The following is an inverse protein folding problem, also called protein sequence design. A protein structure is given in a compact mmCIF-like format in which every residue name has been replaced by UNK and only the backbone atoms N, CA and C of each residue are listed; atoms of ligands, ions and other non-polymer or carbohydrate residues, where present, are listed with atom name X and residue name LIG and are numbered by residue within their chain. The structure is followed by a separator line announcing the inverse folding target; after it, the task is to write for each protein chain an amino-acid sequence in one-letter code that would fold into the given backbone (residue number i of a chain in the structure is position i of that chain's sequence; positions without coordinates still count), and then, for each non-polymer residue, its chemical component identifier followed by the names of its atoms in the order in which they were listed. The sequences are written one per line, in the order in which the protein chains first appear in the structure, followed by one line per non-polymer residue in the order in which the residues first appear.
data_IF_800094582504
#
_entry.id   IF_800094582504
#
_cell.length_a   1.000
_cell.length_b   1.000
_cell.length_c   1.000
_cell.angle_alpha   90.00
_cell.angle_beta   90.00
_cell.angle_gamma   90.00
#
_symmetry.space_group_name_H-M   'P 1'
#
loop_
_entity.id
_entity.type
_entity.pdbx_description
1 polymer ?
#
# COMPACT_ATOMS: atom_id res chain seq x y z
N UNK A 1 28.81 4.24 15.85
CA UNK A 1 28.61 4.33 14.49
C UNK A 1 27.50 5.23 14.23
N UNK A 2 27.84 5.90 12.97
CA UNK A 2 26.61 6.94 12.67
C UNK A 2 25.40 5.92 12.25
N UNK A 3 24.17 6.63 12.49
CA UNK A 3 23.15 6.26 11.76
C UNK A 3 22.90 6.08 10.81
N UNK A 4 22.48 5.29 10.03
CA UNK A 4 21.65 5.50 8.15
C UNK A 4 20.78 6.65 8.12
N UNK A 5 20.88 7.59 7.06
CA UNK A 5 19.75 8.75 6.97
C UNK A 5 18.92 8.03 5.79
N UNK A 6 17.43 8.12 6.24
CA UNK A 6 16.45 7.17 5.64
C UNK A 6 15.81 8.55 5.04
N UNK A 7 15.29 9.11 4.32
CA UNK A 7 14.41 9.64 3.10
C UNK A 7 13.24 8.77 3.09
N UNK A 8 11.95 9.22 3.40
CA UNK A 8 10.91 8.73 3.18
C UNK A 8 9.90 9.56 2.27
N UNK A 9 9.46 9.46 1.34
CA UNK A 9 8.33 9.43 0.25
C UNK A 9 7.49 9.21 0.95
N UNK A 10 6.03 10.13 0.82
CA UNK A 10 4.57 9.33 1.44
C UNK A 10 4.93 9.15 2.78
N UNK A 11 5.42 9.58 3.81
CA UNK A 11 5.61 9.41 4.81
C UNK A 11 4.53 9.80 6.12
N UNK A 12 3.27 10.27 5.93
CA UNK A 12 2.08 10.31 6.37
C UNK A 12 0.99 9.72 5.94
N UNK A 13 1.56 8.50 4.73
CA UNK A 13 0.20 7.56 4.59
C UNK A 13 0.54 6.25 5.39
N UNK A 14 -0.75 5.38 5.27
CA UNK A 14 -0.48 4.34 5.53
C UNK A 14 0.76 3.25 6.04
N UNK A 15 1.10 3.25 4.69
CA UNK A 15 2.07 2.06 4.28
C UNK A 15 3.58 3.17 5.04
N UNK A 16 3.78 4.68 4.35
CA UNK A 16 4.86 5.36 5.20
C UNK A 16 4.80 5.88 6.70
N UNK A 17 3.47 5.56 6.93
CA UNK A 17 3.77 5.58 8.71
C UNK A 17 4.21 4.43 9.17
N UNK A 18 3.74 3.60 8.98
CA UNK A 18 4.22 1.85 9.77
C UNK A 18 5.79 1.74 9.23
N UNK A 19 6.19 2.41 8.20
CA UNK A 19 7.25 2.37 7.97
C UNK A 19 8.18 3.20 9.17
N UNK A 20 7.94 4.46 9.06
CA UNK A 20 8.53 5.08 9.78
C UNK A 20 8.28 5.19 11.60
N UNK A 21 7.60 4.47 11.81
CA UNK A 21 7.40 3.71 13.27
C UNK A 21 8.44 2.86 13.42
N UNK A 22 8.40 1.55 12.30
CA UNK A 22 9.30 0.56 12.64
C UNK A 22 10.91 1.03 12.60
N UNK A 23 11.00 1.95 11.79
CA UNK A 23 12.63 2.26 11.75
C UNK A 23 12.23 3.66 12.86
N UNK A 24 11.88 4.40 13.66
CA UNK A 24 12.28 4.86 14.85
C UNK A 24 12.03 3.59 16.12
N UNK A 25 11.38 2.41 16.12
CA UNK A 25 11.42 1.46 16.79
C UNK A 25 12.80 0.53 16.55
N UNK A 26 13.38 0.53 15.43
CA UNK A 26 14.58 -0.06 15.44
C UNK A 26 15.99 0.77 15.80
N UNK A 27 15.81 1.95 15.85
CA UNK A 27 16.20 3.24 16.58
C UNK A 27 18.18 3.25 15.75
N UNK A 28 18.36 2.40 14.86
CA UNK A 28 19.15 2.81 14.34
C UNK A 28 19.60 3.89 12.66
N UNK A 29 18.27 4.31 12.75
CA UNK A 29 18.43 5.32 11.44
C UNK A 29 17.69 6.48 12.07
N UNK A 30 18.46 8.12 10.72
CA UNK A 30 17.54 8.91 11.09
C UNK A 30 16.90 9.37 9.85
N UNK A 31 15.55 9.47 10.76
CA UNK A 31 14.54 9.57 9.38
C UNK A 31 13.98 10.94 9.15
N UNK A 32 14.24 11.30 7.83
CA UNK A 32 13.61 12.59 7.44
C UNK A 32 12.29 12.07 6.50
N UNK A 33 11.25 13.10 6.50
CA UNK A 33 10.26 12.92 5.37
C UNK A 33 10.71 14.16 4.35
N UNK A 34 10.59 13.48 3.10
CA UNK A 34 10.18 14.56 1.95
C UNK A 34 8.62 14.67 1.93
N UNK A 35 8.69 16.20 1.80
CA UNK A 35 6.91 16.30 2.10
C UNK A 35 6.93 17.52 0.73
N UNK A 36 5.88 17.58 -0.07
CA UNK A 36 5.82 18.48 -1.18
C UNK A 36 5.09 19.87 -0.26
N UNK A 37 5.81 21.08 -0.84
CA UNK A 37 5.43 22.71 0.13
C UNK A 37 4.26 22.08 0.28
N UNK A 38 2.44 21.98 -0.50
CA UNK A 38 1.63 22.67 -0.39
C UNK A 38 0.69 21.19 0.44
N UNK A 39 2.06 20.65 1.62
CA UNK A 39 1.21 19.07 2.43
C UNK A 39 1.58 19.87 3.99
N UNK A 40 2.57 20.88 3.97
CA UNK A 40 3.42 21.53 5.50
C UNK A 40 2.43 21.48 6.28
N UNK A 41 0.97 22.02 6.42
CA UNK A 41 0.77 22.39 6.81
C UNK A 41 -0.97 20.92 7.54
N UNK A 42 -0.34 20.20 6.87
CA UNK A 42 -1.62 18.88 7.29
C UNK A 42 -1.33 18.56 9.07
N UNK A 43 -2.42 18.40 9.20
CA UNK A 43 -2.04 17.60 10.85
C UNK A 43 -1.74 16.20 10.50
N UNK A 44 -1.30 15.67 9.44
CA UNK A 44 -0.79 14.59 9.08
C UNK A 44 1.09 14.90 9.73
N UNK A 45 1.34 16.29 8.81
CA UNK A 45 2.65 16.28 8.53
C UNK A 45 3.16 17.05 10.13
N UNK A 46 2.25 16.98 10.93
CA UNK A 46 2.65 17.83 12.83
C UNK A 46 2.94 16.39 13.09
N UNK A 47 2.13 15.31 13.56
CA UNK A 47 2.67 14.06 13.73
C UNK A 47 3.85 13.98 14.04
N UNK A 48 3.97 13.90 12.54
CA UNK A 48 5.91 13.42 11.89
C UNK A 48 6.45 14.60 12.98
N UNK A 49 6.21 15.84 12.62
CA UNK A 49 7.36 16.78 13.41
C UNK A 49 7.59 16.55 15.06
N UNK A 50 6.11 15.61 15.50
CA UNK A 50 5.97 16.15 17.17
C UNK A 50 7.00 14.37 17.40
N UNK A 51 6.97 13.21 16.32
CA UNK A 51 7.55 12.36 16.42
C UNK A 51 9.29 12.69 16.19
N UNK A 52 9.38 13.68 15.96
CA UNK A 52 11.20 14.03 16.03
C UNK A 52 11.66 13.96 14.62
N UNK A 53 10.72 13.75 13.40
CA UNK A 53 11.03 13.81 12.28
C UNK A 53 11.50 14.77 11.35
N UNK A 54 12.49 14.77 11.11
CA UNK A 54 12.95 15.96 10.03
C UNK A 54 12.49 16.05 8.87
N UNK A 55 11.81 17.31 8.65
CA UNK A 55 11.04 17.54 7.36
C UNK A 55 11.79 18.26 5.88
N UNK A 56 12.02 17.51 4.95
CA UNK A 56 12.51 18.14 3.85
C UNK A 56 11.77 18.35 3.11
N UNK A 57 11.81 20.20 2.15
CA UNK A 57 10.67 20.46 1.46
C UNK A 57 10.89 19.64 0.16
N UNK A 58 10.19 19.06 -0.76
CA UNK A 58 10.58 19.10 -2.20
C UNK A 58 9.13 18.54 -3.06
N UNK A 59 9.08 18.97 -4.19
CA UNK A 59 8.19 18.51 -4.93
C UNK A 59 8.98 17.06 -5.81
N UNK A 60 8.44 16.18 -5.77
CA UNK A 60 8.78 15.24 -7.09
C UNK A 60 8.80 15.50 -8.33
N UNK A 61 8.14 16.96 -8.84
CA UNK A 61 7.95 17.32 -9.94
C UNK A 61 8.88 18.19 -10.19
N UNK A 62 9.73 19.03 -9.10
CA UNK A 62 10.89 20.18 -9.15
C UNK A 62 11.74 19.98 -9.53
N UNK A 63 12.54 20.30 -10.11
CA UNK A 63 13.99 20.34 -11.32
C UNK A 63 15.03 19.76 -10.58
N UNK A 64 15.58 19.03 -11.61
CA UNK A 64 16.75 17.64 -10.91
C UNK A 64 17.47 18.74 -9.84
N UNK A 65 17.99 20.28 -10.10
CA UNK A 65 18.82 20.46 -8.81
C UNK A 65 18.31 20.29 -7.19
N UNK A 66 16.71 20.55 -6.94
CA UNK A 66 16.23 20.86 -6.14
C UNK A 66 15.88 19.34 -5.36
N UNK A 67 15.71 18.24 -6.41
CA UNK A 67 15.86 16.92 -5.69
C UNK A 67 17.19 16.80 -5.60
N UNK A 68 18.24 16.99 -5.90
CA UNK A 68 19.72 16.56 -5.46
C UNK A 68 20.02 17.55 -4.02
N UNK A 69 19.48 18.44 -4.27
CA UNK A 69 19.79 18.92 -2.76
C UNK A 69 18.76 18.61 -1.92
N UNK A 70 17.57 18.63 -1.98
CA UNK A 70 16.78 17.37 -1.09
C UNK A 70 17.39 15.95 -0.37
N UNK A 71 18.16 15.75 -1.70
CA UNK A 71 19.09 14.08 -1.46
C UNK A 71 20.18 14.63 -0.66
N UNK A 72 21.29 15.55 -0.39
CA UNK A 72 22.10 15.34 0.02
C UNK A 72 22.15 14.42 1.27
N UNK A 73 23.60 14.05 1.35
CA UNK A 73 23.76 12.99 2.76
C UNK A 73 22.66 12.10 2.90
N UNK A 74 21.73 11.74 1.68
CA UNK A 74 21.09 10.80 2.16
C UNK A 74 21.32 9.59 1.79
N UNK A 75 21.49 8.35 2.61
CA UNK A 75 21.95 6.92 2.64
C UNK A 75 20.72 5.67 1.78
N UNK A 76 19.29 6.28 1.83
CA UNK A 76 18.44 5.40 1.09
C UNK A 76 16.71 5.91 1.51
N UNK A 77 16.78 5.79 0.32
CA UNK A 77 15.08 6.55 -0.19
C UNK A 77 14.14 5.63 -0.24
N UNK A 78 13.06 5.55 0.61
CA UNK A 78 11.84 4.72 0.29
C UNK A 78 10.66 5.92 -0.42
N UNK A 79 10.28 5.40 -1.07
CA UNK A 79 8.97 5.54 -1.64
C UNK A 79 7.80 4.92 -1.35
N UNK A 80 6.76 5.48 -0.88
CA UNK A 80 5.21 5.37 -0.75
C UNK A 80 4.10 5.97 -1.37
N UNK A 81 4.58 6.86 -2.56
CA UNK A 81 3.68 7.39 -3.43
C UNK A 81 2.17 6.06 -3.92
N UNK A 82 1.41 7.25 -3.98
CA UNK A 82 -0.06 6.49 -4.33
C UNK A 82 0.30 6.40 -5.59
N UNK A 83 -1.06 5.53 -6.05
CA UNK A 83 -1.27 4.86 -7.48
C UNK A 83 -1.35 5.45 -8.68
N UNK A 84 -1.39 7.09 -8.55
CA UNK A 84 -1.55 8.03 -9.68
C UNK A 84 0.11 8.69 -9.73
N UNK A 85 0.41 8.57 -8.78
CA UNK A 85 2.08 9.15 -8.59
C UNK A 85 3.21 8.07 -8.91
N UNK A 86 3.16 7.20 -9.62
CA UNK A 86 3.71 5.82 -9.71
C UNK A 86 5.53 6.53 -10.63
N UNK A 87 4.80 6.89 -11.54
CA UNK A 87 6.35 7.82 -12.30
C UNK A 87 6.45 8.67 -11.85
N UNK A 88 6.20 9.38 -11.06
CA UNK A 88 6.79 10.91 -10.06
C UNK A 88 8.16 10.34 -9.79
N UNK A 89 8.04 9.18 -9.79
CA UNK A 89 9.61 8.37 -8.65
C UNK A 89 10.97 8.08 -9.55
N UNK A 90 10.84 8.57 -11.14
CA UNK A 90 11.59 8.51 -11.92
C UNK A 90 12.45 9.23 -11.99
N UNK A 91 12.05 10.65 -11.91
CA UNK A 91 13.10 12.23 -11.35
C UNK A 91 13.85 11.73 -9.90
N UNK A 92 13.40 11.43 -9.37
CA UNK A 92 13.85 11.26 -7.76
C UNK A 92 14.29 9.98 -8.10
N UNK A 93 15.11 8.99 -8.64
CA UNK A 93 15.75 7.77 -9.18
C UNK A 93 16.99 7.98 -9.47
N UNK A 94 16.46 9.21 -10.49
CA UNK A 94 17.60 9.95 -11.39
C UNK A 94 18.59 11.12 -10.41
N UNK A 95 18.17 12.01 -9.75
CA UNK A 95 18.63 12.84 -8.57
C UNK A 95 19.64 11.46 -7.43
N UNK A 96 18.78 10.34 -7.02
CA UNK A 96 19.66 9.49 -6.07
C UNK A 96 20.52 8.96 -6.67
N UNK A 97 20.57 8.85 -8.16
CA UNK A 97 22.01 8.03 -8.67
C UNK A 97 23.20 9.55 -8.57
N UNK A 98 22.48 10.45 -8.98
CA UNK A 98 23.22 11.68 -9.18
C UNK A 98 24.13 11.65 -7.40
N UNK A 99 23.10 11.78 -6.48
CA UNK A 99 23.41 11.90 -5.27
C UNK A 99 24.57 10.94 -4.53
N UNK A 100 24.30 9.73 -4.97
CA UNK A 100 25.37 8.60 -4.58
C UNK A 100 24.17 7.68 -3.75
N UNK A 101 23.09 7.95 -3.60
CA UNK A 101 22.05 7.23 -2.50
C UNK A 101 22.52 5.50 -2.80
N UNK A 102 22.39 4.61 -1.65
CA UNK A 102 22.99 3.50 -1.36
C UNK A 102 22.30 2.23 -1.68
N UNK A 103 20.60 3.03 -1.24
CA UNK A 103 19.31 1.90 -1.44
C UNK A 103 18.08 2.59 -1.87
N UNK A 104 17.76 2.52 -3.09
CA UNK A 104 16.50 2.82 -3.45
C UNK A 104 15.16 2.17 -3.49
N UNK A 105 14.28 2.22 -2.22
CA UNK A 105 13.14 1.03 -2.09
C UNK A 105 12.00 2.14 -3.04
N UNK A 106 12.17 1.52 -4.32
CA UNK A 106 10.65 1.79 -5.50
C UNK A 106 9.38 1.73 -4.12
N UNK A 107 8.53 2.33 -4.78
CA UNK A 107 7.14 2.04 -3.83
C UNK A 107 6.86 0.51 -4.84
N UNK A 108 6.56 -0.30 -4.21
CA UNK A 108 6.22 -1.85 -4.40
C UNK A 108 5.15 -1.60 -3.40
N UNK A 109 4.80 -2.22 -2.20
CA UNK A 109 4.13 -2.28 -0.92
C UNK A 109 2.67 -3.25 -1.68
N UNK A 110 2.43 -4.01 -2.69
CA UNK A 110 1.58 -4.28 -2.93
C UNK A 110 1.32 -5.91 -3.25
N UNK A 111 0.38 -6.47 -3.64
CA UNK A 111 0.25 -8.47 -3.58
C UNK A 111 1.14 -8.85 -4.70
N UNK A 112 1.69 -10.04 -4.81
CA UNK A 112 2.86 -10.51 -5.56
C UNK A 112 1.41 -10.41 -6.74
N UNK A 113 2.18 -10.27 -8.46
CA UNK A 113 2.18 -10.38 -9.80
C UNK A 113 2.90 -10.36 -10.72
N UNK A 114 2.64 -11.33 -11.57
CA UNK A 114 3.71 -10.62 -12.31
C UNK A 114 3.19 -9.53 -13.71
N UNK A 115 4.27 -9.06 -14.03
CA UNK A 115 4.21 -8.07 -14.96
C UNK A 115 3.44 -8.34 -16.63
N UNK A 116 2.83 -7.57 -17.30
CA UNK A 116 2.19 -8.17 -18.18
C UNK A 116 0.90 -7.95 -18.79
N UNK A 117 0.19 -6.94 -18.25
CA UNK A 117 -0.99 -7.02 -18.53
C UNK A 117 -2.43 -7.87 -17.63
N UNK A 118 -1.74 -8.30 -16.30
CA UNK A 118 -2.19 -8.77 -15.30
C UNK A 118 -2.93 -7.88 -14.58
N UNK A 119 -2.27 -6.76 -14.13
CA UNK A 119 -2.59 -5.47 -13.35
C UNK A 119 -1.77 -4.45 -14.21
N UNK A 120 -2.74 -3.58 -13.96
CA UNK A 120 -1.93 -1.94 -14.54
C UNK A 120 -1.27 -1.50 -13.66
N UNK A 121 -1.57 -1.59 -12.84
CA UNK A 121 -0.41 -1.13 -11.15
C UNK A 121 0.83 -1.90 -11.36
N UNK A 122 0.37 -3.11 -11.30
CA UNK A 122 1.72 -3.77 -11.22
C UNK A 122 3.11 -2.72 -12.62
N UNK A 123 2.15 -3.08 -13.99
CA UNK A 123 2.96 -2.40 -15.12
C UNK A 123 3.28 -1.16 -14.98
N UNK A 124 2.60 -0.41 -14.10
CA UNK A 124 3.45 0.85 -14.14
C UNK A 124 4.59 1.07 -13.07
N UNK A 125 4.89 0.04 -11.86
CA UNK A 125 5.43 0.09 -11.44
C UNK A 125 6.66 -0.63 -11.74
N UNK A 126 6.52 -1.57 -12.56
CA UNK A 126 7.58 -2.09 -13.48
C UNK A 126 8.48 -1.05 -14.72
N UNK A 127 7.62 -0.42 -15.24
CA UNK A 127 8.32 0.90 -15.48
C UNK A 127 9.14 1.45 -14.60
N UNK A 128 9.20 2.05 -13.50
CA UNK A 128 9.82 2.54 -12.08
C UNK A 128 11.09 1.83 -12.46
N UNK A 129 10.69 0.14 -12.16
CA UNK A 129 12.00 -0.42 -11.71
C UNK A 129 12.88 -0.65 -12.85
N UNK A 130 12.15 -0.90 -14.15
CA UNK A 130 13.21 -0.36 -15.08
C UNK A 130 13.87 0.14 -15.49
N UNK A 131 13.59 1.85 -14.89
CA UNK A 131 14.56 3.06 -15.00
C UNK A 131 14.97 2.84 -13.81
N UNK A 132 15.14 2.60 -12.77
CA UNK A 132 16.14 1.97 -11.71
C UNK A 132 17.30 1.37 -11.72
N UNK A 133 16.92 0.05 -13.00
CA UNK A 133 17.67 -0.73 -13.77
C UNK A 133 18.83 -0.28 -14.51
N UNK A 134 18.13 0.43 -15.44
CA UNK A 134 18.83 1.18 -16.13
C UNK A 134 19.78 2.16 -15.68
N UNK A 135 19.32 2.50 -14.77
CA UNK A 135 20.09 3.86 -14.08
C UNK A 135 21.48 3.56 -13.34
N UNK A 136 21.16 1.86 -13.08
CA UNK A 136 22.67 1.08 -12.17
C UNK A 136 22.53 1.94 -10.85
N UNK A 137 20.94 2.25 -10.49
CA UNK A 137 20.60 2.38 -8.87
C UNK A 137 20.44 1.24 -8.12
N UNK A 138 21.34 1.53 -6.90
CA UNK A 138 21.15 0.27 -5.86
C UNK A 138 19.93 0.30 -5.53
N UNK A 139 18.66 -0.99 -5.30
CA UNK A 139 17.67 -0.84 -5.19
C UNK A 139 17.43 -2.21 -4.13
N UNK A 140 16.18 -1.65 -3.55
CA UNK A 140 15.50 -3.25 -3.04
C UNK A 140 13.63 -2.91 -3.32
N UNK A 141 13.25 -4.13 -4.60
CA UNK A 141 11.59 -3.80 -4.13
C UNK A 141 10.87 -4.65 -3.48
N UNK A 142 10.29 -4.15 -2.40
CA UNK A 142 9.13 -4.91 -1.09
C UNK A 142 7.90 -4.96 -1.88
N UNK A 143 6.77 -6.08 -1.74
CA UNK A 143 5.80 -6.46 -1.68
C UNK A 143 4.99 -7.27 -0.50
N UNK A 144 4.45 -6.97 -0.06
CA UNK A 144 3.59 -6.96 1.09
C UNK A 144 2.45 -8.47 1.04
N UNK A 145 2.11 -8.51 -0.12
CA UNK A 145 0.57 -8.87 0.02
C UNK A 145 -0.34 -7.98 0.72
N UNK A 146 -1.51 -8.86 0.84
CA UNK A 146 -2.83 -7.99 1.35
C UNK A 146 -2.82 -8.03 2.56
N UNK A 147 -2.89 -6.71 3.05
CA UNK A 147 -3.02 -6.37 4.27
C UNK A 147 -4.45 -7.25 4.82
N UNK A 148 -3.80 -7.52 6.43
CA UNK A 148 -4.99 -7.45 7.70
C UNK A 148 -5.89 -6.76 7.84
N UNK A 149 -5.94 -5.52 7.95
CA UNK A 149 -6.91 -4.10 8.09
C UNK A 149 -7.84 -4.47 6.66
N UNK A 150 -7.87 -5.25 5.37
CA UNK A 150 -8.44 -5.23 4.06
C UNK A 150 -9.08 -7.06 4.38
N UNK A 151 -8.36 -7.62 4.98
CA UNK A 151 -8.96 -8.88 4.22
C UNK A 151 -10.40 -9.99 5.42
N UNK A 152 -10.88 -9.05 5.89
CA UNK A 152 -11.69 -10.07 6.28
C UNK A 152 -13.37 -9.12 6.38
N UNK A 153 -14.29 -10.25 6.70
CA UNK A 153 -15.70 -10.06 6.25
C UNK A 153 -16.41 -8.78 7.35
N UNK A 154 -17.18 -8.30 7.09
CA UNK A 154 -18.34 -7.27 7.67
C UNK A 154 -19.16 -8.58 8.67
N UNK A 155 -19.28 -7.80 9.77
CA UNK A 155 -20.04 -8.31 10.50
C UNK A 155 -21.76 -8.16 10.61
N UNK A 156 -22.95 -8.60 10.95
CA UNK A 156 -23.99 -8.01 10.82
C UNK A 156 -24.05 -7.18 11.99
N UNK A 157 -23.98 -7.43 12.86
CA UNK A 157 -23.84 -6.40 14.09
C UNK A 157 -23.35 -5.12 14.19
N UNK A 158 -22.83 -4.95 12.98
CA UNK A 158 -21.62 -3.31 12.75
C UNK A 158 -20.70 -3.18 13.57
N UNK A 159 -20.45 -4.18 14.67
CA UNK A 159 -19.71 -3.47 15.62
C UNK A 159 -18.07 -3.27 15.76
N UNK A 160 -17.55 -4.23 13.97
CA UNK A 160 -16.25 -3.57 13.61
C UNK A 160 -16.38 -2.80 12.59
N UNK A 161 -17.44 -1.79 12.08
CA UNK A 161 -17.49 -1.23 11.34
C UNK A 161 -16.53 0.34 11.07
N UNK A 162 -15.77 0.62 12.66
CA UNK A 162 -15.33 1.80 13.01
C UNK A 162 -14.00 1.56 12.38
N UNK A 163 -13.58 -0.19 11.83
CA UNK A 163 -12.30 -0.45 11.02
C UNK A 163 -12.41 -0.72 10.03
N UNK A 164 -13.67 -0.83 9.71
CA UNK A 164 -13.49 -0.81 7.71
C UNK A 164 -13.55 -0.02 7.07
N UNK A 165 -12.93 -0.26 5.71
CA UNK A 165 -12.87 0.66 4.86
C UNK A 165 -13.96 0.23 3.77
N UNK A 166 -14.40 -0.83 3.95
CA UNK A 166 -15.28 -1.06 2.75
C UNK A 166 -15.82 -2.51 3.38
N UNK A 167 -16.99 -3.02 2.75
CA UNK A 167 -17.43 -4.24 3.16
C UNK A 167 -16.59 -4.90 1.90
N UNK A 168 -15.93 -6.38 2.74
CA UNK A 168 -15.82 -7.06 2.33
C UNK A 168 -16.75 -8.21 2.16
N UNK A 169 -17.89 -8.44 1.26
CA UNK A 169 -18.79 -8.96 1.49
C UNK A 169 -18.57 -10.06 0.00
N UNK A 170 -17.85 -10.20 -0.84
CA UNK A 170 -17.74 -11.00 -2.04
C UNK A 170 -16.21 -11.94 -1.57
N UNK A 171 -16.78 -13.62 -1.65
CA UNK A 171 -15.75 -14.21 -1.87
C UNK A 171 -15.42 -14.84 -3.22
N UNK A 172 -14.64 -14.14 -3.90
CA UNK A 172 -13.81 -14.49 -4.81
C UNK A 172 -13.59 -15.93 -5.71
N UNK A 173 -14.21 -16.41 -6.30
CA UNK A 173 -14.06 -18.10 -6.83
C UNK A 173 -14.75 -19.00 -6.21
N UNK A 174 -14.36 -19.79 -5.48
CA UNK A 174 -14.52 -21.27 -4.09
C UNK A 174 -13.97 -20.55 -3.07
N UNK A 175 -13.19 -19.08 -2.69
CA UNK A 175 -12.82 -18.73 -1.69
C UNK A 175 -11.19 -19.89 -1.07
N UNK A 176 -11.02 -20.59 -1.72
CA UNK A 176 -10.00 -21.04 -1.31
C UNK A 176 -8.39 -20.96 -2.10
N UNK A 177 -8.45 -19.50 -2.50
CA UNK A 177 -7.08 -19.23 -2.83
C UNK A 177 -6.01 -18.89 -2.12
N UNK A 178 -5.01 -19.68 -1.97
CA UNK A 178 -4.09 -19.06 -0.94
C UNK A 178 -3.67 -17.81 -1.22
N UNK A 179 -3.63 -16.82 -0.52
CA UNK A 179 -3.19 -15.82 0.12
C UNK A 179 -2.37 -15.13 0.83
N UNK A 180 -1.02 -14.52 0.39
CA UNK A 180 0.09 -13.53 1.35
C UNK A 180 -1.02 -12.85 2.24
N UNK A 181 -1.22 -12.64 3.84
CA UNK A 181 -1.77 -11.77 4.46
C UNK A 181 -0.26 -11.05 5.36
N UNK A 182 -0.62 -9.34 5.88
CA UNK A 182 0.73 -9.23 6.47
C UNK A 182 -0.29 -7.95 7.32
N UNK A 183 0.53 -7.64 8.34
CA UNK A 183 -0.14 -6.63 9.47
C UNK A 183 0.79 -5.28 8.46
N UNK A 184 -0.28 -4.49 8.84
CA UNK A 184 0.21 -3.10 8.06
C UNK A 184 1.30 -2.67 9.54
N UNK A 185 1.30 -2.82 10.59
CA UNK A 185 2.09 -2.49 11.19
C UNK A 185 3.32 -3.29 11.30
N UNK A 186 3.33 -4.44 10.68
CA UNK A 186 4.85 -4.75 10.88
C UNK A 186 5.20 -4.59 9.31
N UNK A 187 4.89 -4.13 8.43
CA UNK A 187 5.35 -3.65 6.88
C UNK A 187 6.65 -2.91 7.19
N UNK A 188 6.22 -1.84 8.65
CA UNK A 188 7.84 -1.06 8.87
C UNK A 188 8.76 -1.98 9.82
N UNK A 189 8.20 -2.84 10.15
CA UNK A 189 9.10 -3.61 11.44
C UNK A 189 10.04 -4.75 10.21
N UNK A 190 10.15 -5.37 9.69
CA UNK A 190 10.05 -5.68 8.32
C UNK A 190 11.08 -4.98 7.69
N UNK A 191 10.42 -3.63 7.03
CA UNK A 191 11.52 -2.94 6.15
C UNK A 191 13.06 -1.91 6.80
N UNK A 192 12.71 -2.04 8.28
CA UNK A 192 13.96 -1.80 9.25
C UNK A 192 15.13 -3.11 8.88
N UNK A 193 14.77 -3.97 8.81
CA UNK A 193 15.07 -4.98 8.92
C UNK A 193 15.55 -4.97 7.62
N UNK A 194 15.12 -5.50 6.72
CA UNK A 194 15.23 -5.25 5.19
C UNK A 194 16.62 -4.43 4.53
N UNK A 195 15.98 -3.11 4.63
CA UNK A 195 17.39 -2.54 4.74
C UNK A 195 18.46 -2.20 4.92
N UNK A 196 18.57 -2.30 6.32
CA UNK A 196 19.61 -3.07 6.84
C UNK A 196 20.82 -4.55 6.54
N UNK A 197 20.01 -5.34 5.51
CA UNK A 197 20.58 -6.70 5.53
C UNK A 197 21.33 -6.69 3.74
N UNK A 198 22.62 -6.76 4.12
CA UNK A 198 22.89 -6.64 2.28
C UNK A 198 22.35 -7.55 1.54
N UNK A 199 21.81 -8.99 1.54
CA UNK A 199 21.43 -9.90 1.31
C UNK A 199 19.86 -9.75 0.18
N UNK A 200 19.45 -8.42 0.45
CA UNK A 200 18.08 -7.47 -0.23
C UNK A 200 18.71 -6.70 -0.83
N UNK A 201 20.11 -5.95 -0.99
CA UNK A 201 20.39 -5.49 -2.14
C UNK A 201 20.71 -6.20 -3.48
N UNK A 202 19.72 -5.11 -4.47
CA UNK A 202 19.42 -5.21 -5.90
C UNK A 202 18.30 -6.82 -5.97
N UNK A 203 17.50 -7.23 -4.74
CA UNK A 203 16.88 -7.75 -4.69
C UNK A 203 15.33 -7.90 -4.49
N UNK A 204 14.08 -8.34 -4.82
CA UNK A 204 12.71 -8.01 -4.87
C UNK A 204 12.66 -9.22 -3.20
N UNK A 205 12.04 -8.20 -2.19
CA UNK A 205 11.25 -9.25 -1.29
C UNK A 205 9.75 -9.08 -0.95
N UNK A 206 9.36 -10.49 -0.76
CA UNK A 206 7.61 -10.64 -0.13
C UNK A 206 8.25 -10.95 1.44
N UNK A 207 7.36 -9.70 2.06
CA UNK A 207 6.93 -9.58 3.30
C UNK A 207 5.97 -10.26 3.72
N UNK A 208 5.45 -10.94 4.30
CA UNK A 208 4.55 -11.82 4.98
C UNK A 208 4.50 -12.14 5.95
N UNK A 209 3.15 -11.95 6.27
CA UNK A 209 3.13 -12.67 8.04
C UNK A 209 2.31 -14.13 8.26
N UNK A 210 1.43 -14.38 7.44
CA UNK A 210 0.85 -15.53 7.18
C UNK A 210 0.20 -15.97 5.51
N UNK A 211 -0.18 -17.08 5.38
CA UNK A 211 -0.78 -17.56 4.11
C UNK A 211 -2.37 -18.53 4.89
N UNK A 212 -3.33 -17.58 4.25
CA UNK A 212 -4.53 -17.93 4.47
C UNK A 212 -5.72 -17.98 3.31
N UNK A 213 -6.80 -18.30 3.24
CA UNK A 213 -8.17 -18.40 1.65
C UNK A 213 -9.27 -17.36 2.52
N UNK A 214 -9.90 -16.81 2.06
CA UNK A 214 -11.04 -16.46 2.27
C UNK A 214 -11.93 -16.75 3.21
N UNK A 215 -12.39 -17.88 2.74
CA UNK A 215 -12.93 -19.07 3.53
C UNK A 215 -12.52 -19.28 5.14
N UNK A 216 -11.23 -19.64 5.21
CA UNK A 216 -10.79 -19.39 6.57
C UNK A 216 -10.46 -18.67 7.66
N UNK A 217 -10.55 -17.22 6.58
CA UNK A 217 -10.24 -15.70 7.35
C UNK A 217 -12.22 -15.96 7.66
N UNK A 218 -13.14 -15.97 7.25
CA UNK A 218 -14.44 -16.15 7.30
C UNK A 218 -14.95 -16.99 8.86
N UNK A 219 -14.62 -18.09 8.68
CA UNK A 219 -14.58 -19.28 9.58
C UNK A 219 -13.98 -18.51 10.94
N UNK A 220 -12.93 -18.00 10.69
CA UNK A 220 -12.58 -17.36 11.83
C UNK A 220 -13.00 -16.11 12.86
N UNK A 221 -13.55 -15.61 11.65
CA UNK A 221 -14.30 -14.32 12.39
C UNK A 221 -15.71 -14.73 13.04
N UNK A 222 -16.19 -15.66 12.45
CA UNK A 222 -17.64 -16.36 12.67
C UNK A 222 -17.15 -17.07 14.01
N UNK A 223 -15.87 -17.76 14.26
CA UNK A 223 -15.56 -18.40 15.48
C UNK A 223 -15.19 -17.46 16.67
N UNK A 224 -14.79 -16.23 16.16
CA UNK A 224 -14.84 -15.08 17.18
C UNK A 224 -15.39 -14.21 17.78
N UNK A 225 -16.56 -14.04 16.34
CA UNK A 225 -17.80 -13.43 16.75
C UNK A 225 -19.13 -13.54 17.07
N UNK A 226 -18.68 -14.85 17.21
CA UNK A 226 -20.13 -16.02 17.34
C UNK A 226 -21.50 -15.73 16.35
N UNK A 227 -20.36 -14.71 15.51
CA UNK A 227 -21.77 -14.11 14.16
C UNK A 227 -21.53 -15.29 13.48
N UNK A 228 -22.79 -15.34 12.36
CA UNK A 228 -22.96 -16.20 11.20
C UNK A 228 -23.13 -15.11 10.33
N UNK A 229 -21.51 -15.24 8.99
CA UNK A 229 -21.60 -14.40 8.18
C UNK A 229 -21.91 -14.98 6.89
N UNK A 230 -23.22 -14.69 5.62
CA UNK A 230 -23.25 -14.82 4.79
C UNK A 230 -22.10 -14.97 3.43
N UNK A 231 -22.18 -16.20 3.53
CA UNK A 231 -20.96 -16.65 1.74
C UNK A 231 -21.83 -16.02 0.63
N UNK A 232 -21.31 -15.28 0.31
CA UNK A 232 -21.36 -14.62 -1.44
C UNK A 232 -20.69 -14.85 -2.19
N UNK A 233 -20.47 -15.64 -2.91
CA UNK A 233 -19.39 -16.40 -3.75
C UNK A 233 -19.86 -15.93 -5.13
N UNK A 234 -18.45 -14.94 -5.86
CA UNK A 234 -18.41 -14.36 -7.26
C UNK A 234 -17.92 -15.24 -8.25
N UNK A 235 -17.84 -16.00 -9.02
CA UNK A 235 -17.90 -16.81 -9.93
C UNK A 235 -16.21 -16.16 -10.92
N UNK A 236 -15.69 -16.80 -11.49
CA UNK A 236 -14.66 -16.46 -11.82
C UNK A 236 -15.14 -15.75 -13.65
N UNK A 237 -16.55 -15.98 -14.16
CA UNK A 237 -16.31 -15.52 -15.09
C UNK A 237 -17.52 -14.23 -14.60
N UNK A 238 -17.79 -13.85 -13.72
CA UNK A 238 -18.58 -12.60 -13.23
C UNK A 238 -16.91 -12.10 -13.32
N UNK A 239 -16.08 -11.90 -12.20
CA UNK A 239 -14.62 -11.09 -12.12
C UNK A 239 -13.95 -10.39 -12.97
N UNK A 240 -14.04 -11.63 -13.86
CA UNK A 240 -13.74 -11.43 -15.84
C UNK A 240 -14.37 -10.55 -16.60
N UNK A 241 -15.25 -10.50 -16.26
CA UNK A 241 -16.51 -9.65 -17.23
C UNK A 241 -16.32 -8.16 -16.60
N UNK A 242 -16.17 -7.80 -15.03
CA UNK A 242 -15.86 -6.88 -14.30
C UNK A 242 -14.91 -6.20 -14.89
N UNK A 243 -13.58 -7.02 -14.97
CA UNK A 243 -12.30 -6.77 -15.28
C UNK A 243 -12.19 -6.09 -16.59
N UNK A 244 -12.94 -6.81 -17.72
CA UNK A 244 -12.81 -5.96 -18.86
C UNK A 244 -13.76 -5.05 -19.67
N UNK A 245 -14.70 -4.79 -18.53
CA UNK A 245 -15.71 -3.28 -18.50
C UNK A 245 -14.68 -2.41 -17.71
N UNK A 246 -14.40 -2.54 -16.55
CA UNK A 246 -13.71 -1.44 -15.74
C UNK A 246 -12.45 -1.04 -16.94
N UNK A 247 -12.00 -2.16 -17.65
CA UNK A 247 -10.74 -1.28 -18.36
C UNK A 247 -11.05 -1.18 -19.30
N UNK A 248 -11.85 -1.02 -20.00
CA UNK A 248 -12.66 -0.12 -21.49
C UNK A 248 -13.23 0.80 -20.78
N UNK A 249 -13.66 1.05 -19.62
CA UNK A 249 -13.94 2.54 -19.33
C UNK A 249 -12.49 3.46 -18.76
N UNK A 250 -11.50 2.80 -18.12
CA UNK A 250 -10.63 3.30 -17.74
C UNK A 250 -9.89 3.92 -19.23
N UNK A 251 -9.78 2.95 -20.32
CA UNK A 251 -8.93 3.35 -21.32
C UNK A 251 -9.92 4.65 -22.03
N UNK A 252 -11.25 4.72 -21.97
CA UNK A 252 -12.82 5.85 -22.50
C UNK A 252 -12.20 7.18 -21.92
N UNK A 253 -11.76 7.33 -20.47
CA UNK A 253 -11.46 8.30 -19.64
C UNK A 253 -10.21 7.90 -18.80
N UNK A 254 -9.00 8.75 -19.56
CA UNK A 254 -7.55 8.38 -18.65
C UNK A 254 -7.66 8.83 -17.84
N UNK A 255 -8.23 9.89 -17.65
CA UNK A 255 -7.87 11.21 -16.52
C UNK A 255 -8.87 11.21 -15.39
N UNK A 256 -10.24 10.42 -15.23
CA UNK A 256 -10.72 10.29 -14.86
C UNK A 256 -10.39 8.85 -13.32
N UNK A 257 -10.12 9.75 -12.27
CA UNK A 257 -10.19 8.50 -10.99
C UNK A 257 -10.97 7.76 -10.36
N UNK A 258 -11.71 7.87 -10.85
CA UNK A 258 -13.42 7.14 -10.55
C UNK A 258 -13.45 5.71 -11.45
N UNK A 259 -12.35 6.19 -12.69
CA UNK A 259 -12.75 5.19 -13.47
C UNK A 259 -11.53 3.58 -13.23
N UNK A 260 -10.67 4.45 -12.37
CA UNK A 260 -9.19 3.17 -12.52
C UNK A 260 -9.81 2.81 -11.12
N UNK A 261 -10.09 3.13 -9.99
CA UNK A 261 -10.71 2.16 -8.97
C UNK A 261 -11.43 1.06 -9.28
N UNK A 262 -12.11 0.96 -10.20
CA UNK A 262 -13.02 -0.57 -10.38
C UNK A 262 -12.52 -1.42 -11.26
N UNK A 263 -10.77 -0.90 -11.57
CA UNK A 263 -10.04 -1.66 -12.49
C UNK A 263 -9.61 -2.10 -11.54
N UNK A 264 -8.65 -1.36 -10.53
CA UNK A 264 -7.56 -2.05 -9.82
C UNK A 264 -8.54 -3.25 -9.07
N UNK A 265 -9.47 -3.07 -8.18
CA UNK A 265 -10.54 -3.63 -7.50
C UNK A 265 -10.65 -5.22 -8.53
N UNK A 266 -11.02 -5.01 -9.74
CA UNK A 266 -11.43 -6.21 -10.67
C UNK A 266 -9.90 -6.91 -10.57
N UNK A 267 -8.77 -6.19 -11.20
CA UNK A 267 -7.60 -6.65 -11.28
C UNK A 267 -6.73 -7.39 -10.33
N UNK A 268 -7.07 -6.97 -9.00
CA UNK A 268 -7.08 -7.49 -7.93
C UNK A 268 -7.52 -9.26 -7.46
N UNK A 269 -8.70 -8.89 -7.51
CA UNK A 269 -9.71 -9.83 -7.57
C UNK A 269 -9.22 -10.83 -8.30
N UNK A 270 -8.96 -10.84 -9.28
CA UNK A 270 -8.52 -11.93 -10.48
C UNK A 270 -6.80 -12.07 -10.19
N UNK A 271 -6.09 -11.40 -9.89
CA UNK A 271 -4.57 -11.80 -9.89
C UNK A 271 -4.65 -12.80 -8.55
N UNK A 272 -4.99 -12.16 -7.40
CA UNK A 272 -5.28 -12.73 -6.21
C UNK A 272 -5.83 -13.91 -5.65
N UNK A 273 -7.20 -13.80 -6.09
CA UNK A 273 -8.43 -14.40 -6.53
C UNK A 273 -9.07 -15.73 -7.12
N UNK A 274 -8.32 -15.48 -8.45
CA UNK A 274 -8.75 -16.34 -9.59
C UNK A 274 -7.10 -16.93 -9.82
N UNK A 275 -6.20 -16.27 -10.14
CA UNK A 275 -4.92 -16.75 -10.85
C UNK A 275 -4.46 -17.60 -9.55
N UNK A 276 -4.22 -16.88 -8.44
CA UNK A 276 -4.05 -17.31 -7.04
C UNK A 276 -1.74 -16.92 -6.88
N UNK A 277 -1.61 -15.33 -7.71
CA UNK A 277 -0.65 -14.71 -7.97
C UNK A 277 0.19 -14.63 -6.72
N UNK A 278 -1.13 -14.07 -5.56
CA UNK A 278 -0.62 -13.72 -4.15
C UNK A 278 0.01 -14.80 -3.18
N UNK A 279 1.17 -15.69 -3.71
CA UNK A 279 1.47 -16.65 -2.35
C UNK A 279 3.21 -16.15 -2.55
N UNK A 280 3.71 -17.40 -1.53
CA UNK A 280 5.03 -16.89 -1.38
C UNK A 280 6.04 -18.15 -2.57
N UNK A 281 5.16 -19.36 -2.65
CA UNK A 281 5.48 -20.01 -3.77
C UNK A 281 6.20 -19.65 -5.16
N UNK A 282 5.08 -18.74 -5.78
CA UNK A 282 4.79 -17.86 -6.97
C UNK A 282 6.33 -16.44 -7.07
N UNK A 283 5.84 -15.70 -5.37
CA UNK A 283 6.75 -15.05 -5.31
C UNK A 283 8.44 -15.45 -5.30
N UNK A 284 8.58 -16.75 -5.30
CA UNK A 284 9.86 -17.43 -5.16
C UNK A 284 10.22 -17.43 -6.58
N UNK A 285 9.05 -18.26 -7.46
CA UNK A 285 9.14 -18.29 -8.83
C UNK A 285 9.27 -16.87 -9.46
N UNK A 286 8.88 -15.92 -9.31
CA UNK A 286 8.78 -14.74 -9.72
C UNK A 286 10.44 -14.18 -9.27
N UNK A 287 11.38 -14.73 -8.56
CA UNK A 287 12.75 -14.38 -7.87
C UNK A 287 12.95 -13.80 -6.82
N UNK A 288 12.05 -14.01 -5.87
CA UNK A 288 11.61 -13.20 -4.67
C UNK A 288 12.42 -13.78 -3.47
N UNK A 289 12.63 -13.18 -2.30
CA UNK A 289 13.31 -13.68 -1.17
C UNK A 289 11.96 -13.42 -0.78
N UNK A 290 11.89 -14.22 0.61
CA UNK A 290 10.75 -14.23 1.52
C UNK A 290 11.32 -13.73 2.68
N UNK A 291 10.72 -12.99 3.83
CA UNK A 291 10.84 -12.70 4.63
C UNK A 291 11.12 -13.92 5.53
N UNK A 292 10.38 -14.89 5.90
CA UNK A 292 10.44 -16.17 6.65
C UNK A 292 11.16 -16.54 6.48
N UNK A 293 12.42 -17.15 5.15
CA UNK A 293 13.60 -17.58 4.81
C UNK A 293 14.85 -16.57 5.68
N UNK A 294 14.78 -15.13 5.17
CA UNK A 294 15.45 -13.96 5.59
C UNK A 294 15.72 -14.16 7.03
N UNK A 295 14.43 -14.24 7.69
CA UNK A 295 14.39 -13.57 9.46
C UNK A 295 13.36 -14.88 9.64
N UNK A 296 13.85 -15.97 10.23
CA UNK A 296 13.07 -17.48 10.67
C UNK A 296 12.72 -16.45 12.37
N UNK A 297 14.03 -15.42 12.67
CA UNK A 297 13.78 -15.04 14.53
C UNK A 297 12.70 -13.95 14.47
N UNK A 298 11.77 -13.84 13.79
CA UNK A 298 10.62 -12.75 13.44
C UNK A 298 9.44 -13.10 13.81
N UNK A 299 8.94 -12.27 14.96
CA UNK A 299 7.93 -12.59 15.47
C UNK A 299 6.74 -11.61 14.70
N UNK A 300 5.79 -11.97 13.63
CA UNK A 300 5.27 -11.02 13.27
C UNK A 300 3.91 -10.78 14.24
N UNK A 301 2.48 -9.62 13.89
CA UNK A 301 1.92 -10.02 14.49
C UNK A 301 0.77 -10.91 14.22
N UNK A 302 0.16 -12.21 15.56
CA UNK A 302 -0.95 -12.79 14.99
C UNK A 302 -1.94 -12.47 14.39
N UNK A 303 -2.42 -13.03 13.82
CA UNK A 303 -3.68 -12.40 12.87
C UNK A 303 -5.16 -12.64 13.56
N UNK A 304 -4.97 -13.97 14.53
CA UNK A 304 -5.97 -14.03 15.31
C UNK A 304 -6.31 -12.69 16.38
N UNK A 305 -5.09 -12.89 17.25
CA UNK A 305 -5.19 -11.43 18.14
C UNK A 305 -5.59 -9.94 17.53
N UNK A 306 -5.29 -9.83 16.19
CA UNK A 306 -5.48 -8.80 15.53
C UNK A 306 -6.62 -8.33 15.36
N UNK A 307 -7.49 -9.91 15.01
CA UNK A 307 -9.15 -9.96 14.66
C UNK A 307 -9.81 -9.86 16.15
N UNK A 308 -9.33 -10.59 17.01
CA UNK A 308 -9.81 -10.11 18.43
C UNK A 308 -9.76 -8.75 18.85
N UNK A 309 -8.59 -7.98 18.32
CA UNK A 309 -8.67 -6.37 18.85
C UNK A 309 -9.52 -5.81 17.96
N UNK A 310 -10.08 -6.35 16.73
CA UNK A 310 -10.96 -5.68 16.32
C UNK A 310 -12.44 -6.01 16.60
N UNK A 311 -12.76 -7.02 17.17
CA UNK A 311 -14.07 -7.20 17.41
C UNK A 311 -14.10 -6.22 19.06
N UNK A 312 -13.06 -6.37 19.62
CA UNK A 312 -13.18 -5.31 20.61
C UNK A 312 -13.24 -4.34 20.84
N UNK A 313 -12.90 -3.64 19.76
CA UNK A 313 -13.08 -2.16 19.38
C UNK A 313 -12.04 -1.72 20.09
N UNK A 314 -10.68 -1.96 20.02
CA UNK A 314 -9.30 -1.50 20.29
C UNK A 314 -8.51 -1.62 19.11
N UNK A 315 -8.73 -2.10 18.05
CA UNK A 315 -7.37 -1.78 16.61
C UNK A 315 -7.98 -0.31 16.24
N UNK A 316 -6.71 0.06 15.61
CA UNK A 316 -7.01 1.20 14.73
C UNK A 316 -7.27 1.14 12.92
N UNK A 317 -8.56 1.58 12.72
CA UNK A 317 -8.80 1.65 11.55
C UNK A 317 -7.86 2.62 10.71
N UNK A 318 -7.80 2.05 9.19
CA UNK A 318 -6.84 2.64 7.90
C UNK A 318 -7.44 3.78 7.58
N UNK A 319 -7.14 4.81 7.09
CA UNK A 319 -7.72 5.62 6.65
C UNK A 319 -8.54 7.07 7.32
N UNK A 320 -8.24 7.05 8.48
CA UNK A 320 -9.21 7.67 9.62
C UNK A 320 -9.39 8.76 9.18
N UNK A 321 -8.23 9.38 8.89
CA UNK A 321 -8.24 11.07 8.85
C UNK A 321 -8.27 11.22 7.42
N UNK A 322 -8.77 10.29 6.37
CA UNK A 322 -9.70 10.60 5.29
C UNK A 322 -11.03 10.64 5.51
N UNK A 323 -11.76 9.61 6.41
CA UNK A 323 -12.94 9.26 6.97
C UNK A 323 -13.43 10.69 7.24
N UNK A 324 -12.66 11.50 8.33
CA UNK A 324 -13.24 12.28 9.32
C UNK A 324 -13.75 13.36 8.55
N UNK A 325 -12.75 13.93 7.48
CA UNK A 325 -12.76 15.18 6.87
C UNK A 325 -14.03 14.78 5.66
N UNK A 326 -14.27 13.65 5.41
CA UNK A 326 -15.77 13.91 4.98
C UNK A 326 -16.57 13.84 5.53
N UNK A 327 -16.96 13.29 6.71
CA UNK A 327 -17.93 12.98 7.88
C UNK A 327 -18.71 14.96 7.82
N UNK A 328 -17.29 15.65 7.93
CA UNK A 328 -17.50 17.00 7.74
C UNK A 328 -18.36 18.26 6.79
N UNK A 329 -17.68 16.96 5.75
CA UNK A 329 -18.58 17.52 4.17
C UNK A 329 -20.17 17.51 3.59
N UNK A 330 -20.26 16.53 4.26
CA UNK A 330 -21.47 15.88 4.45
C UNK A 330 -22.59 16.82 5.13
N UNK A 331 -23.33 18.13 5.11
CA UNK A 331 -24.22 18.14 5.56
C UNK A 331 -25.06 18.36 4.31
N UNK A 332 -25.33 17.44 3.37
CA UNK A 332 -26.48 17.66 2.18
C UNK A 332 -27.01 16.01 2.12
N UNK A 333 -28.35 16.03 2.10
CA UNK A 333 -29.41 14.89 2.10
C UNK A 333 -29.13 13.60 0.65
N UNK A 334 -28.92 12.63 1.56
CA UNK A 334 -28.11 11.19 0.34
C UNK A 334 -29.74 10.73 -0.16
N UNK A 335 -29.09 10.80 -1.33
CA UNK A 335 -30.39 10.40 -2.41
C UNK A 335 -29.46 9.19 -3.64
N UNK A 336 -29.45 7.85 -3.18
CA UNK A 336 -28.58 6.62 -4.22
C UNK A 336 -27.51 6.09 -3.51
N UNK A 337 -27.70 5.13 -3.20
CA UNK A 337 -26.46 4.16 -2.96
C UNK A 337 -25.64 3.45 -4.06
N UNK A 338 -24.10 4.19 -4.06
CA UNK A 338 -22.89 3.17 -3.78
C UNK A 338 -21.67 3.91 -3.38
N UNK A 339 -21.81 3.83 -2.35
CA UNK A 339 -20.11 4.81 -2.04
C UNK A 339 -19.37 3.83 -1.17
N UNK A 340 -18.69 2.89 -2.21
CA UNK A 340 -17.80 1.94 -1.69
C UNK A 340 -16.28 2.82 -1.43
N UNK A 341 -15.61 1.25 -1.20
CA UNK A 341 -14.50 1.79 -0.84
C UNK A 341 -13.59 2.91 -1.28
N UNK A 342 -13.57 3.03 -2.64
CA UNK A 342 -12.86 3.48 -3.76
C UNK A 342 -13.23 4.91 -3.70
N UNK A 343 -13.84 5.77 -2.90
CA UNK A 343 -14.23 7.38 -2.59
C UNK A 343 -13.51 7.21 -1.28
N UNK A 344 -12.74 6.16 -0.21
CA UNK A 344 -12.39 6.49 0.80
C UNK A 344 -10.90 6.47 0.61
N UNK A 345 -10.59 5.96 -0.07
CA UNK A 345 -8.69 5.14 -0.84
C UNK A 345 -8.16 6.95 -1.28
N UNK A 346 -9.00 7.25 -2.15
CA UNK A 346 -8.53 7.80 -3.15
C UNK A 346 -9.24 9.77 -3.22
N UNK A 347 -8.54 10.70 -2.31
CA UNK A 347 -9.74 11.50 -2.70
C UNK A 347 -9.56 12.42 -4.14
N UNK A 348 -10.47 13.23 -4.26
CA UNK A 348 -10.50 14.12 -5.20
C UNK A 348 -9.41 15.16 -5.07
N UNK A 349 -8.80 15.08 -6.30
CA UNK A 349 -7.89 16.06 -6.33
C UNK A 349 -8.46 17.79 -6.53
N UNK A 350 -8.47 18.59 -6.09
CA UNK A 350 -9.06 19.60 -6.05
C UNK A 350 -8.64 20.86 -7.62
N UNK A 351 -8.03 20.05 -8.44
CA UNK A 351 -6.89 20.59 -9.86
C UNK A 351 -8.36 20.63 -11.12
N UNK A 352 -9.42 20.32 -10.75
CA UNK A 352 -10.11 19.80 -12.10
C UNK A 352 -11.47 20.79 -11.96
N UNK A 353 -12.05 21.47 -11.62
CA UNK A 353 -12.72 22.66 -11.68
C UNK A 353 -12.66 23.46 -12.37
N UNK A 354 -11.02 24.05 -12.36
CA UNK A 354 -11.17 25.15 -13.24
C UNK A 354 -10.82 25.69 -14.72
N UNK A 355 -10.82 24.04 -15.33
CA UNK A 355 -10.73 24.11 -16.44
C UNK A 355 -12.26 23.76 -17.90
N UNK A 356 -13.16 24.12 -16.80
CA UNK A 356 -14.42 24.14 -18.29
C UNK A 356 -15.47 25.24 -17.99
N UNK A 357 -14.56 26.40 -17.78
CA UNK A 357 -15.22 28.10 -18.04
C UNK A 357 -14.24 28.74 -18.86
N UNK A 358 -14.24 28.83 -20.04
CA UNK A 358 -13.92 28.99 -20.96
C UNK A 358 -13.91 28.35 -22.44
#
# INVERSE_FOLDING_TARGET
MSKSKVLLVGAAGETGGSIVNGLLDDGNFDVIALIRPGSIQKTSITRLVDKGIQIRKCDLKASEEHLIEALADIDVIISCVGPAEQQDQIPLAKAAKKTGVKRFVPCGFITICPPGGIMWLRDEKEIVYNQIRQLWLPYTIVDVGWWYQLAYPRLESGCIDYAMTSGNDEIVGDGNMPTALTDLRDIGRYMARIISDPRTLNKKVLAYNLVSTQNKIHELMEELSEEKIVRNYVPEETICSRMVAARQASETYPFDPRKFIPRYMAEYQFSCGIRGDNNPEYAKYLGYHTTQDLYPDFKPTDFREYLESVIRGTAVGIYQDRIISRKHQRHFPRTGSSDSLYTRIFPRTESSDSLMSR
#
